data_IF_508878326992
#
_entry.id   IF_508878326992
#
_cell.length_a   1.000
_cell.length_b   1.000
_cell.length_c   1.000
_cell.angle_alpha   90.00
_cell.angle_beta   90.00
_cell.angle_gamma   90.00
#
_symmetry.space_group_name_H-M   'P 1'
#
loop_
_entity.id
_entity.type
_entity.pdbx_description
1 polymer ?
#
# COMPACT_ATOMS: atom_id res chain seq x y z
N UNK A 1 -48.88 -4.25 -109.30
CA UNK A 1 -48.14 -3.38 -108.69
C UNK A 1 -48.66 -2.67 -107.28
N UNK A 2 -49.61 -2.41 -107.07
CA UNK A 2 -50.59 -2.33 -105.98
C UNK A 2 -50.60 -3.42 -104.73
N UNK A 3 -50.49 -4.44 -104.85
CA UNK A 3 -50.45 -5.53 -103.72
C UNK A 3 -49.35 -5.40 -102.81
N UNK A 4 -48.14 -5.39 -103.94
CA UNK A 4 -46.92 -5.31 -103.04
C UNK A 4 -46.30 -4.28 -103.00
N UNK A 5 -46.93 -2.73 -103.01
CA UNK A 5 -46.64 -1.41 -101.80
C UNK A 5 -47.53 -1.79 -100.28
N UNK A 6 -48.90 -2.39 -100.59
CA UNK A 6 -49.78 -2.71 -99.14
C UNK A 6 -49.04 -3.66 -98.31
N UNK A 7 -48.39 -4.27 -99.12
CA UNK A 7 -47.85 -6.04 -97.72
C UNK A 7 -46.49 -4.79 -97.59
N UNK A 8 -45.52 -3.93 -98.10
CA UNK A 8 -44.25 -2.97 -98.07
C UNK A 8 -45.09 -2.64 -96.68
N UNK A 9 -45.73 -1.34 -96.93
CA UNK A 9 -46.70 -0.90 -96.20
C UNK A 9 -46.95 -1.38 -94.69
N UNK A 10 -47.91 -2.13 -94.78
CA UNK A 10 -48.12 -2.91 -93.46
C UNK A 10 -46.86 -3.56 -92.83
N UNK A 11 -46.09 -3.99 -93.49
CA UNK A 11 -44.65 -4.47 -92.89
C UNK A 11 -43.88 -3.04 -92.17
N UNK A 12 -43.79 -2.17 -92.95
CA UNK A 12 -43.41 -0.99 -92.21
C UNK A 12 -44.26 -0.64 -91.09
N UNK A 13 -45.55 -0.25 -91.19
CA UNK A 13 -46.28 -0.29 -90.08
C UNK A 13 -45.91 -1.06 -88.67
N UNK A 14 -45.74 -2.23 -89.12
CA UNK A 14 -45.79 -3.62 -88.03
C UNK A 14 -44.44 -2.99 -87.82
N UNK A 15 -43.30 -3.05 -88.47
CA UNK A 15 -42.08 -2.51 -88.08
C UNK A 15 -41.78 -1.40 -86.98
N UNK A 16 -43.26 -0.53 -87.00
CA UNK A 16 -42.83 0.78 -86.08
C UNK A 16 -43.64 0.80 -85.09
N UNK A 17 -44.52 -0.07 -84.86
CA UNK A 17 -45.67 -0.42 -83.79
C UNK A 17 -44.54 -1.48 -82.51
N UNK A 18 -43.95 -2.30 -83.59
CA UNK A 18 -43.01 -3.07 -82.51
C UNK A 18 -41.79 -2.52 -82.00
N UNK A 19 -41.33 -1.51 -83.44
CA UNK A 19 -39.99 -0.85 -82.02
C UNK A 19 -40.49 -0.10 -81.28
N UNK A 20 -41.73 0.94 -81.23
CA UNK A 20 -42.25 1.89 -80.27
C UNK A 20 -41.75 0.59 -78.92
N UNK A 21 -43.42 -0.10 -79.17
CA UNK A 21 -43.33 -1.21 -78.07
C UNK A 21 -42.34 -1.82 -77.21
N UNK A 22 -41.49 -1.90 -78.22
CA UNK A 22 -39.58 -2.60 -77.53
C UNK A 22 -38.94 -1.63 -77.12
N UNK A 23 -38.89 0.02 -77.46
CA UNK A 23 -38.58 0.84 -77.04
C UNK A 23 -39.39 1.70 -75.25
N UNK A 24 -40.51 1.44 -75.36
CA UNK A 24 -41.50 1.88 -74.40
C UNK A 24 -40.85 0.41 -72.81
N UNK A 25 -41.63 -1.09 -73.71
CA UNK A 25 -40.63 -2.32 -72.62
C UNK A 25 -39.48 -1.72 -72.10
N UNK A 26 -38.34 -1.44 -72.67
CA UNK A 26 -36.98 -1.16 -72.44
C UNK A 26 -36.20 -0.35 -71.70
N UNK A 27 -37.22 1.03 -72.37
CA UNK A 27 -37.09 2.06 -71.14
C UNK A 27 -38.22 1.84 -69.66
N UNK A 28 -39.31 1.48 -69.68
CA UNK A 28 -39.80 1.38 -68.46
C UNK A 28 -38.86 -0.36 -67.42
N UNK A 29 -38.30 -0.48 -68.26
CA UNK A 29 -37.13 -1.91 -67.31
C UNK A 29 -36.15 -1.08 -66.98
N UNK A 30 -35.70 -0.19 -67.80
CA UNK A 30 -34.38 0.44 -67.27
C UNK A 30 -34.92 1.59 -66.52
N UNK A 31 -35.59 2.25 -66.46
CA UNK A 31 -36.15 3.05 -65.64
C UNK A 31 -36.31 2.40 -64.32
N UNK A 32 -37.06 1.52 -64.00
CA UNK A 32 -37.72 0.35 -62.63
C UNK A 32 -35.61 0.14 -62.24
N UNK A 33 -35.18 -0.59 -62.57
CA UNK A 33 -33.51 -0.71 -62.75
C UNK A 33 -32.96 0.47 -61.84
N UNK A 34 -33.15 1.96 -62.64
CA UNK A 34 -32.18 2.82 -62.18
C UNK A 34 -32.82 3.19 -60.75
N UNK A 35 -34.38 3.42 -60.74
CA UNK A 35 -34.77 3.67 -59.55
C UNK A 35 -34.38 2.66 -58.29
N UNK A 36 -34.98 1.60 -58.65
CA UNK A 36 -34.28 0.13 -57.64
C UNK A 36 -32.62 0.43 -57.07
N UNK A 37 -31.90 0.88 -58.01
CA UNK A 37 -30.08 1.14 -57.36
C UNK A 37 -29.97 2.61 -57.27
N UNK A 38 -30.52 3.45 -57.54
CA UNK A 38 -30.94 4.64 -56.52
C UNK A 38 -31.57 5.02 -55.36
N UNK A 39 -32.10 3.46 -55.12
CA UNK A 39 -32.80 3.45 -53.72
C UNK A 39 -31.74 2.63 -53.05
N UNK A 40 -31.58 1.51 -53.32
CA UNK A 40 -30.40 0.70 -52.94
C UNK A 40 -29.02 1.47 -52.56
N UNK A 41 -28.27 2.63 -53.53
CA UNK A 41 -27.59 3.08 -52.72
C UNK A 41 -28.23 4.38 -51.70
N UNK A 42 -29.36 4.69 -52.18
CA UNK A 42 -29.91 5.91 -51.00
C UNK A 42 -29.60 5.11 -49.71
N UNK A 43 -30.09 3.78 -49.32
CA UNK A 43 -30.39 3.04 -48.21
C UNK A 43 -28.65 2.60 -47.74
N UNK A 44 -27.74 2.52 -48.66
CA UNK A 44 -26.56 2.05 -48.19
C UNK A 44 -26.05 3.03 -48.14
N UNK A 45 -25.86 4.45 -48.30
CA UNK A 45 -25.73 5.79 -47.93
C UNK A 45 -25.94 5.82 -46.07
N UNK A 46 -27.52 5.57 -45.95
CA UNK A 46 -28.36 5.98 -44.96
C UNK A 46 -27.31 4.95 -43.94
N UNK A 47 -27.29 3.95 -44.08
CA UNK A 47 -26.23 2.46 -43.59
C UNK A 47 -25.00 3.38 -43.26
N UNK A 48 -23.96 3.95 -43.75
CA UNK A 48 -22.79 3.93 -43.63
C UNK A 48 -23.24 5.40 -42.79
N UNK A 49 -23.82 6.17 -42.95
CA UNK A 49 -23.92 7.29 -41.97
C UNK A 49 -24.32 6.96 -40.56
N UNK A 50 -24.75 6.15 -40.46
CA UNK A 50 -25.56 5.46 -39.43
C UNK A 50 -24.03 4.95 -38.15
N UNK A 51 -23.34 4.21 -39.42
CA UNK A 51 -22.35 3.54 -39.06
C UNK A 51 -21.19 4.65 -38.48
N UNK A 52 -20.79 5.04 -39.40
CA UNK A 52 -20.02 6.41 -38.81
C UNK A 52 -20.24 7.16 -37.70
N UNK A 53 -21.41 7.42 -37.64
CA UNK A 53 -22.23 7.94 -36.30
C UNK A 53 -21.89 7.37 -35.00
N UNK A 54 -21.87 5.82 -35.01
CA UNK A 54 -21.81 4.77 -34.17
C UNK A 54 -20.36 4.70 -33.90
N UNK A 55 -19.38 5.01 -34.81
CA UNK A 55 -18.20 4.88 -34.54
C UNK A 55 -17.31 5.78 -33.92
N UNK A 56 -17.70 7.46 -34.65
CA UNK A 56 -17.30 8.43 -33.62
C UNK A 56 -18.43 8.45 -32.07
N UNK A 57 -19.17 7.80 -32.07
CA UNK A 57 -19.77 8.09 -30.71
C UNK A 57 -18.44 7.26 -29.53
N UNK A 58 -18.49 5.90 -29.92
CA UNK A 58 -17.46 4.74 -29.56
C UNK A 58 -16.31 5.25 -29.28
N UNK A 59 -15.44 6.21 -30.64
CA UNK A 59 -13.82 6.66 -30.18
C UNK A 59 -14.53 7.91 -29.02
N UNK A 60 -15.64 9.04 -29.20
CA UNK A 60 -15.51 9.63 -28.04
C UNK A 60 -15.51 8.73 -26.65
N UNK A 61 -16.22 7.97 -26.62
CA UNK A 61 -16.66 7.03 -25.06
C UNK A 61 -15.18 6.30 -24.88
N UNK A 62 -14.67 5.82 -25.67
CA UNK A 62 -13.10 5.37 -25.69
C UNK A 62 -12.42 6.58 -24.65
N UNK A 63 -11.84 7.36 -25.27
CA UNK A 63 -11.03 8.60 -24.94
C UNK A 63 -11.74 9.05 -23.48
N UNK A 64 -12.95 8.91 -23.30
CA UNK A 64 -13.10 9.30 -22.20
C UNK A 64 -13.00 8.07 -20.90
N UNK A 65 -13.03 7.17 -21.50
CA UNK A 65 -12.50 5.93 -20.81
C UNK A 65 -11.16 6.35 -20.28
N UNK A 66 -10.05 6.41 -21.29
CA UNK A 66 -9.01 6.72 -20.84
C UNK A 66 -8.30 7.63 -20.57
N UNK A 67 -9.20 8.93 -20.62
CA UNK A 67 -8.94 9.93 -19.49
C UNK A 67 -9.34 9.48 -18.13
N UNK A 68 -10.28 8.94 -17.50
CA UNK A 68 -11.11 8.15 -16.46
C UNK A 68 -9.84 7.24 -15.64
N UNK A 69 -9.53 6.37 -16.72
CA UNK A 69 -8.82 5.62 -16.18
C UNK A 69 -6.71 6.57 -15.44
N UNK A 70 -6.33 7.22 -16.52
CA UNK A 70 -5.13 7.71 -16.10
C UNK A 70 -5.63 8.64 -14.99
N UNK A 71 -6.57 9.50 -14.31
CA UNK A 71 -7.09 9.95 -13.63
C UNK A 71 -7.09 9.05 -12.58
N UNK A 72 -7.59 7.56 -12.47
CA UNK A 72 -7.61 6.96 -11.43
C UNK A 72 -6.45 6.53 -10.95
N UNK A 73 -5.49 6.10 -12.17
CA UNK A 73 -4.00 5.73 -11.79
C UNK A 73 -3.34 6.86 -10.93
N UNK A 74 -3.55 8.04 -11.11
CA UNK A 74 -2.95 9.39 -10.50
C UNK A 74 -3.43 9.54 -9.25
N UNK A 75 -4.59 9.09 -8.85
CA UNK A 75 -5.02 8.95 -7.61
C UNK A 75 -4.87 7.92 -6.97
N UNK A 76 -4.47 6.57 -7.81
CA UNK A 76 -4.31 5.04 -6.85
C UNK A 76 -2.14 5.65 -6.64
N UNK A 77 -1.76 6.34 -7.20
CA UNK A 77 -0.28 6.66 -6.73
C UNK A 77 -0.26 8.08 -5.77
N UNK A 78 -0.94 8.73 -5.91
CA UNK A 78 -1.24 9.29 -4.57
C UNK A 78 -1.70 8.77 -3.55
N UNK A 79 -2.99 7.58 -3.70
CA UNK A 79 -3.13 7.33 -2.07
C UNK A 79 -2.22 6.63 -1.56
N UNK A 80 -1.26 5.96 -2.29
CA UNK A 80 -0.23 4.97 -2.03
C UNK A 80 1.17 5.31 -1.23
N UNK A 81 1.50 6.96 -2.35
CA UNK A 81 2.42 7.51 -1.06
C UNK A 81 1.49 7.95 -0.38
N UNK A 82 0.51 8.43 -0.08
CA UNK A 82 -0.26 9.04 1.59
C UNK A 82 -0.28 7.76 2.84
N UNK A 83 -0.28 7.02 2.27
CA UNK A 83 -0.55 5.93 2.89
C UNK A 83 1.41 5.46 3.55
N UNK A 84 1.72 5.66 2.50
CA UNK A 84 3.02 5.42 2.78
C UNK A 84 3.92 6.00 4.04
N UNK A 85 3.42 7.45 3.67
CA UNK A 85 3.91 8.80 4.51
C UNK A 85 3.12 8.03 5.96
N UNK A 86 1.62 7.57 6.16
CA UNK A 86 0.97 7.59 7.25
C UNK A 86 2.10 6.71 7.92
N UNK A 87 2.56 5.84 7.35
CA UNK A 87 3.23 4.25 8.13
C UNK A 87 4.68 4.73 8.61
N UNK A 88 4.98 5.51 7.60
CA UNK A 88 6.40 6.08 8.29
C UNK A 88 6.33 7.30 9.73
N UNK A 89 5.18 7.80 9.59
CA UNK A 89 5.10 8.63 10.67
C UNK A 89 4.73 8.16 12.12
N UNK A 90 3.95 6.86 11.58
CA UNK A 90 3.23 6.38 12.94
C UNK A 90 4.67 5.32 13.70
N UNK A 91 5.84 4.87 12.36
CA UNK A 91 6.72 4.21 12.98
C UNK A 91 7.67 5.07 13.79
N UNK A 92 7.96 6.48 13.32
CA UNK A 92 8.60 7.57 13.86
C UNK A 92 8.20 8.26 15.25
N UNK A 93 6.80 7.83 15.77
CA UNK A 93 6.29 8.56 16.67
C UNK A 93 6.69 7.17 17.84
N UNK A 94 6.58 5.30 17.83
CA UNK A 94 6.71 4.54 17.90
C UNK A 94 8.24 4.33 18.35
N UNK A 95 9.12 5.16 17.61
CA UNK A 95 10.34 5.14 17.22
C UNK A 95 11.11 6.15 18.52
N UNK A 96 10.69 7.76 18.50
CA UNK A 96 10.21 8.82 19.63
C UNK A 96 10.25 8.37 20.92
N UNK A 97 8.75 7.51 21.10
CA UNK A 97 8.51 6.92 22.60
C UNK A 97 9.47 5.74 22.76
N UNK A 98 10.32 4.80 21.85
CA UNK A 98 10.90 4.42 22.15
C UNK A 98 12.18 4.70 23.21
N UNK A 99 12.68 5.69 22.12
CA UNK A 99 14.34 6.70 22.95
C UNK A 99 14.26 7.34 24.05
N UNK A 100 12.80 7.67 25.00
CA UNK A 100 12.30 8.05 25.59
C UNK A 100 12.77 6.93 26.98
N UNK A 101 11.82 5.68 26.65
CA UNK A 101 11.96 4.53 27.28
C UNK A 101 13.69 3.68 27.27
N UNK A 102 14.23 4.17 26.31
CA UNK A 102 15.48 3.56 26.76
C UNK A 102 15.96 4.61 28.03
N UNK A 103 16.44 5.86 27.37
CA UNK A 103 16.91 6.94 28.60
C UNK A 103 16.47 6.94 29.60
N UNK A 104 15.09 6.44 30.50
CA UNK A 104 14.11 5.79 31.31
C UNK A 104 14.95 4.83 31.48
N UNK A 105 14.89 4.14 31.19
CA UNK A 105 15.22 2.60 31.35
C UNK A 105 16.74 2.55 32.08
N UNK A 106 17.74 3.08 31.67
CA UNK A 106 19.21 3.68 31.54
C UNK A 106 19.22 4.33 33.00
N UNK A 107 19.25 5.47 33.23
CA UNK A 107 18.78 6.63 34.28
C UNK A 107 18.43 5.77 35.67
N UNK A 108 16.87 4.98 35.80
CA UNK A 108 16.73 4.26 36.61
C UNK A 108 17.31 3.27 37.13
N UNK A 109 17.88 2.31 36.01
CA UNK A 109 18.94 1.12 36.35
C UNK A 109 19.74 1.70 37.21
N UNK A 110 20.93 2.41 36.75
CA UNK A 110 21.74 3.28 37.21
C UNK A 110 21.70 3.75 38.33
N UNK A 111 20.56 4.25 38.67
CA UNK A 111 20.32 4.19 40.16
C UNK A 111 19.76 3.59 41.27
N UNK A 112 19.32 2.76 40.87
CA UNK A 112 18.72 1.25 41.33
C UNK A 112 19.89 0.97 41.78
N UNK A 113 20.83 0.44 40.92
CA UNK A 113 22.66 -0.04 41.11
C UNK A 113 23.35 0.44 41.84
N UNK A 114 23.37 2.03 42.16
CA UNK A 114 23.96 3.07 42.99
C UNK A 114 23.95 2.67 44.34
N UNK A 115 22.42 2.72 44.49
CA UNK A 115 21.10 2.39 45.63
C UNK A 115 21.43 1.64 46.62
N UNK A 116 21.66 0.38 45.45
CA UNK A 116 21.42 -0.71 46.29
C UNK A 116 23.32 -1.17 46.74
N UNK A 117 23.96 -0.76 45.93
CA UNK A 117 25.78 -0.95 46.55
C UNK A 117 25.85 0.09 47.60
N UNK A 118 25.42 1.67 47.51
CA UNK A 118 25.61 2.43 48.49
C UNK A 118 24.48 1.94 50.16
N UNK A 119 23.70 0.75 50.06
CA UNK A 119 22.94 0.03 50.65
C UNK A 119 23.43 -1.27 51.87
N UNK A 120 24.53 -1.42 50.70
CA UNK A 120 25.52 -2.53 50.94
C UNK A 120 26.99 -2.00 52.02
N UNK A 121 27.44 -0.75 51.60
CA UNK A 121 28.67 -0.26 52.50
C UNK A 121 27.18 0.45 53.56
N UNK A 122 26.06 1.18 53.41
CA UNK A 122 25.63 1.69 54.88
C UNK A 122 24.03 1.30 54.96
N UNK A 123 24.42 0.58 56.05
CA UNK A 123 22.81 -0.36 55.59
C UNK A 123 21.33 0.54 55.79
N UNK A 124 20.48 0.65 54.44
CA UNK A 124 19.64 1.80 54.63
C UNK A 124 18.32 1.03 54.52
N UNK A 125 16.87 0.95 54.68
CA UNK A 125 15.88 0.48 54.29
C UNK A 125 15.22 1.43 53.43
N UNK A 126 15.78 2.65 53.85
CA UNK A 126 14.74 3.80 52.82
C UNK A 126 16.02 3.44 51.15
N UNK A 127 17.02 3.46 51.11
CA UNK A 127 17.92 3.33 49.79
C UNK A 127 17.38 1.96 48.92
N UNK A 128 17.03 1.48 49.88
CA UNK A 128 16.55 -0.37 49.06
C UNK A 128 15.00 -0.28 48.80
N UNK A 129 14.37 0.22 49.48
CA UNK A 129 12.64 1.01 48.80
C UNK A 129 13.27 1.61 47.69
N UNK A 130 13.72 2.80 47.47
CA UNK A 130 13.92 3.53 46.42
C UNK A 130 15.00 2.33 45.31
N UNK A 131 15.88 1.97 45.43
CA UNK A 131 16.49 1.11 44.70
C UNK A 131 15.26 0.03 43.65
N UNK A 132 14.29 -0.47 44.74
CA UNK A 132 13.42 -1.43 44.25
C UNK A 132 12.05 -0.55 43.90
N UNK A 133 11.66 0.78 43.50
CA UNK A 133 11.10 1.28 42.83
C UNK A 133 11.56 1.87 41.32
N UNK A 134 12.72 1.78 41.14
CA UNK A 134 13.36 2.21 40.20
C UNK A 134 13.66 1.14 39.31
N UNK A 135 14.35 -0.29 40.18
CA UNK A 135 14.29 -1.63 39.63
C UNK A 135 12.67 -1.78 38.35
N UNK A 136 11.46 -1.41 39.34
CA UNK A 136 10.60 -1.34 38.66
C UNK A 136 10.31 -0.41 37.51
N UNK A 137 10.53 0.48 37.72
CA UNK A 137 10.48 0.78 36.68
C UNK A 137 11.43 0.99 35.26
N UNK A 138 12.70 0.55 35.06
CA UNK A 138 13.60 0.39 34.67
C UNK A 138 12.98 -1.10 33.54
N UNK A 139 12.20 -2.26 35.11
CA UNK A 139 11.39 -3.42 33.97
C UNK A 139 9.94 -2.87 32.98
N UNK A 140 9.90 -2.32 33.60
CA UNK A 140 8.44 -1.37 32.93
C UNK A 140 8.85 -1.01 31.67
N UNK A 141 9.87 0.29 31.61
CA UNK A 141 10.15 0.68 30.12
C UNK A 141 11.10 -0.36 29.47
N UNK A 142 11.75 -1.19 29.62
CA UNK A 142 12.19 -2.73 29.17
C UNK A 142 10.56 -3.44 28.19
N UNK A 143 10.14 -3.64 28.98
CA UNK A 143 9.23 -4.06 28.51
C UNK A 143 8.15 -3.44 27.44
N UNK A 144 8.08 -2.39 27.43
CA UNK A 144 7.59 -1.20 26.94
C UNK A 144 8.27 -0.92 25.34
N UNK A 145 9.63 -0.95 25.59
CA UNK A 145 10.81 -1.16 24.66
C UNK A 145 10.84 -2.48 23.89
N UNK A 146 10.50 -3.49 24.49
CA UNK A 146 10.61 -4.47 23.43
C UNK A 146 9.37 -4.82 22.82
N UNK A 147 7.61 -4.35 23.41
CA UNK A 147 6.21 -4.17 22.60
C UNK A 147 6.37 -3.26 20.90
N UNK A 148 6.78 -2.23 21.65
CA UNK A 148 7.53 -1.11 20.37
C UNK A 148 8.36 -2.04 19.70
N UNK A 149 9.35 -2.44 20.19
CA UNK A 149 9.96 -3.52 18.78
C UNK A 149 9.24 -4.33 18.11
N UNK A 150 7.83 -5.12 18.92
CA UNK A 150 7.33 -6.18 18.07
C UNK A 150 6.61 -5.34 16.89
N UNK A 151 5.90 -4.26 17.47
CA UNK A 151 5.28 -3.50 16.50
C UNK A 151 6.31 -3.00 15.05
N UNK A 152 7.11 -2.87 15.75
CA UNK A 152 8.41 -2.25 14.11
C UNK A 152 8.37 -3.37 13.69
N UNK A 153 8.50 -4.25 14.02
CA UNK A 153 8.57 -5.75 13.40
C UNK A 153 10.55 -5.85 13.58
N UNK A 154 11.30 -5.65 14.63
CA UNK A 154 12.40 -5.79 14.79
C UNK A 154 12.87 -6.94 15.07
N UNK A 155 14.20 -7.17 14.07
CA UNK A 155 14.96 -8.83 13.98
C UNK A 155 15.29 -9.33 15.68
N UNK A 156 15.12 -10.82 15.58
CA UNK A 156 15.17 -11.50 16.53
C UNK A 156 16.34 -11.11 17.83
N UNK A 157 17.76 -10.41 17.34
CA UNK A 157 18.61 -10.34 18.23
C UNK A 157 18.26 -9.09 18.90
N UNK A 158 17.14 -8.13 18.44
CA UNK A 158 16.84 -6.60 19.33
C UNK A 158 16.23 -7.58 20.84
N UNK A 159 15.42 -8.36 20.18
CA UNK A 159 14.48 -8.88 21.65
C UNK A 159 15.27 -10.05 22.12
N UNK A 160 16.50 -10.56 21.53
CA UNK A 160 17.60 -11.21 22.79
C UNK A 160 17.95 -10.57 23.34
N UNK A 161 18.32 -9.11 23.06
CA UNK A 161 19.06 -7.81 24.20
C UNK A 161 18.56 -7.45 25.04
N UNK A 162 16.84 -6.82 24.72
CA UNK A 162 16.37 -6.37 25.50
C UNK A 162 15.78 -7.65 26.69
N UNK A 163 15.85 -9.06 26.01
CA UNK A 163 15.72 -10.32 27.20
C UNK A 163 16.99 -10.29 28.35
N UNK A 164 17.94 -10.12 27.41
CA UNK A 164 18.94 -10.04 28.09
C UNK A 164 19.35 -8.95 29.04
N UNK A 165 18.83 -7.48 29.06
CA UNK A 165 18.86 -7.00 29.81
C UNK A 165 18.06 -6.66 31.13
N UNK A 166 16.85 -7.54 30.32
CA UNK A 166 15.42 -7.85 31.65
C UNK A 166 16.55 -9.05 32.67
N UNK A 167 16.86 -9.67 32.28
CA UNK A 167 18.07 -10.70 32.93
C UNK A 167 18.65 -10.28 34.26
N UNK A 168 19.62 -9.14 33.79
CA UNK A 168 20.34 -8.45 34.17
C UNK A 168 19.82 -7.85 35.07
N UNK A 169 18.49 -7.16 34.76
CA UNK A 169 17.83 -6.43 35.82
C UNK A 169 16.78 -7.14 36.96
N UNK A 170 16.69 -8.19 36.48
CA UNK A 170 16.36 -9.54 37.62
C UNK A 170 17.06 -9.71 38.62
N UNK A 171 18.49 -9.66 38.12
CA UNK A 171 19.76 -10.33 38.95
C UNK A 171 19.87 -9.23 40.09
N UNK A 172 19.94 -7.79 39.75
CA UNK A 172 19.63 -6.67 40.59
C UNK A 172 18.15 -6.59 41.58
N UNK A 173 17.26 -7.08 41.06
CA UNK A 173 16.09 -7.00 41.43
C UNK A 173 16.09 -8.30 42.88
N UNK A 174 16.63 -8.95 42.71
CA UNK A 174 17.16 -10.61 43.44
C UNK A 174 17.89 -10.09 44.87
N UNK A 175 18.58 -9.41 44.28
CA UNK A 175 19.67 -8.48 45.57
C UNK A 175 19.10 -7.43 46.23
N UNK A 176 18.42 -6.67 45.46
CA UNK A 176 17.53 -5.80 46.49
C UNK A 176 16.70 -6.32 47.62
N UNK A 177 15.65 -7.58 46.95
CA UNK A 177 15.23 -8.24 47.79
C UNK A 177 15.36 -9.16 48.74
N UNK A 178 16.45 -9.63 48.66
CA UNK A 178 17.10 -10.32 49.70
C UNK A 178 17.51 -9.13 50.56
N UNK A 179 18.64 -7.84 50.54
CA UNK A 179 18.71 -7.42 51.16
C UNK A 179 17.62 -6.11 52.29
N UNK A 180 16.31 -6.42 51.55
CA UNK A 180 15.25 -5.60 52.21
C UNK A 180 14.98 -6.04 53.19
N UNK A 181 15.06 -7.78 53.33
CA UNK A 181 14.68 -9.03 54.03
C UNK A 181 15.48 -9.17 55.33
N UNK A 182 16.70 -8.19 55.33
CA UNK A 182 17.43 -8.08 56.30
C UNK A 182 18.97 -8.98 56.28
N UNK A 183 18.89 -9.91 54.61
CA UNK A 183 19.96 -10.99 53.98
C UNK A 183 21.27 -10.14 54.00
N UNK A 184 22.25 -10.71 53.87
CA UNK A 184 23.58 -9.92 54.11
C UNK A 184 23.70 -9.95 52.57
N UNK A 185 24.69 -9.50 51.95
CA UNK A 185 25.61 -9.29 50.61
C UNK A 185 26.62 -10.66 50.96
N UNK A 186 26.48 -11.21 49.81
CA UNK A 186 27.71 -12.14 49.13
C UNK A 186 28.70 -11.39 48.39
N UNK A 187 29.77 -12.01 48.19
CA UNK A 187 30.38 -11.49 46.99
C UNK A 187 30.35 -11.54 45.78
N UNK A 188 29.42 -12.79 45.68
CA UNK A 188 28.66 -12.93 44.32
C UNK A 188 27.77 -11.74 43.74
N UNK A 189 26.62 -11.41 44.74
CA UNK A 189 26.31 -10.03 44.57
C UNK A 189 26.81 -8.86 44.55
N UNK A 190 27.86 -8.36 45.31
CA UNK A 190 29.03 -7.15 45.18
C UNK A 190 29.68 -7.64 43.46
N UNK A 191 29.86 -8.67 43.23
CA UNK A 191 30.35 -8.86 41.64
C UNK A 191 29.54 -8.85 40.81
N UNK A 192 28.01 -8.96 41.05
CA UNK A 192 27.41 -9.08 40.06
C UNK A 192 26.75 -7.82 39.83
N UNK A 193 26.64 -7.03 41.22
CA UNK A 193 26.25 -5.53 41.06
C UNK A 193 26.96 -4.50 39.91
N UNK A 194 28.75 -4.43 40.27
CA UNK A 194 29.97 -4.03 39.61
C UNK A 194 29.67 -4.11 38.19
N UNK A 195 29.12 -5.31 37.92
CA UNK A 195 28.81 -6.10 36.59
C UNK A 195 27.68 -5.66 35.73
N UNK A 196 26.99 -5.35 36.92
CA UNK A 196 25.30 -5.22 36.27
C UNK A 196 25.29 -3.95 35.15
N UNK A 197 25.88 -2.90 35.38
CA UNK A 197 25.93 -1.70 34.65
C UNK A 197 26.44 -1.84 33.53
N UNK A 198 27.95 -2.36 33.08
CA UNK A 198 28.03 -2.53 31.93
C UNK A 198 27.94 -3.61 31.34
N UNK A 199 27.32 -4.55 31.66
CA UNK A 199 26.39 -5.93 30.61
C UNK A 199 25.08 -5.02 30.51
N UNK A 200 24.58 -4.32 30.91
CA UNK A 200 23.05 -3.96 31.12
C UNK A 200 23.05 -3.21 29.78
N UNK A 201 24.29 -1.96 30.03
CA UNK A 201 24.46 -0.50 28.98
C UNK A 201 24.90 -1.43 27.53
N UNK A 202 25.68 -2.85 27.76
CA UNK A 202 25.84 -3.32 26.42
C UNK A 202 24.79 -3.30 25.89
N UNK A 203 23.77 -4.28 26.51
CA UNK A 203 22.84 -5.04 25.65
C UNK A 203 21.96 -3.73 25.44
N UNK A 204 21.44 -2.82 26.23
CA UNK A 204 20.58 -1.66 25.79
C UNK A 204 21.10 -0.57 24.35
N UNK A 205 22.52 -0.60 24.44
CA UNK A 205 22.53 0.22 23.50
C UNK A 205 22.48 -0.64 21.99
N UNK A 206 23.07 -1.84 22.27
CA UNK A 206 23.17 -2.86 21.01
C UNK A 206 21.25 -2.70 20.35
N UNK A 207 20.41 -2.99 21.65
CA UNK A 207 19.18 -2.84 21.18
C UNK A 207 18.76 -1.38 20.39
N UNK A 208 19.21 0.02 21.18
CA UNK A 208 18.75 0.45 20.68
C UNK A 208 19.33 1.30 19.30
N UNK A 209 20.89 0.65 18.99
CA UNK A 209 21.50 0.54 17.38
C UNK A 209 20.49 -0.16 16.43
N UNK A 210 20.47 -0.95 17.30
CA UNK A 210 19.65 -2.04 15.98
C UNK A 210 17.91 -1.45 15.93
N UNK A 211 17.54 -0.82 16.93
CA UNK A 211 15.92 0.16 16.84
C UNK A 211 16.25 1.02 15.68
N UNK A 212 17.17 2.41 15.77
CA UNK A 212 17.63 3.61 14.96
C UNK A 212 17.92 2.99 13.46
N UNK A 213 18.41 1.41 13.30
CA UNK A 213 19.18 0.86 12.02
C UNK A 213 17.87 0.86 11.07
N UNK A 214 16.38 -0.04 11.76
CA UNK A 214 15.47 -0.08 11.19
C UNK A 214 14.64 0.74 10.84
N UNK A 215 14.58 2.03 10.56
CA UNK A 215 14.05 3.05 10.60
C UNK A 215 13.58 3.45 9.28
N UNK A 216 14.63 3.29 8.37
CA UNK A 216 14.26 3.54 7.27
C UNK A 216 13.22 2.70 5.78
#
# INVERSE_FOLDING_TARGET
>A
MEKNAKYIIIALVLALILTNVLWVISYTQMNASLNKYKHDLNQSLITLNNASKAIAYYQKTLNATEKLLNITTSLLSIYNKTLTLQVIQNKLIIYNNSMIEYKIAQTSFSVAVNLTLNSIQNPSKYNLTLASYYINITYQSLNQIKYNGMILGLPNNFTSNISNALSVVNSVNRIINNLSNGGKPTIGDITTLNNALTLYNYYLLSSEYIMIKNIK
#
